data_IF_343477772175
#
_entry.id   IF_343477772175
#
_cell.length_a   1.000
_cell.length_b   1.000
_cell.length_c   1.000
_cell.angle_alpha   90.00
_cell.angle_beta   90.00
_cell.angle_gamma   90.00
#
_symmetry.space_group_name_H-M   'P 1'
#
loop_
_entity.id
_entity.type
_entity.pdbx_description
1 polymer ?
#
# COMPACT_ATOMS: atom_id res chain seq x y z
N UNK A 1 -5.71 9.19 -35.23
CA UNK A 1 -4.11 9.09 -34.17
C UNK A 1 -4.79 9.01 -32.70
N UNK A 2 -5.77 7.93 -32.66
CA UNK A 2 -6.32 7.53 -31.39
C UNK A 2 -5.87 6.03 -31.12
N UNK A 3 -4.92 5.52 -31.31
CA UNK A 3 -4.29 4.73 -30.95
C UNK A 3 -3.41 4.15 -30.05
N UNK A 4 -2.91 5.15 -29.43
CA UNK A 4 -1.88 5.58 -29.20
C UNK A 4 -1.62 5.91 -27.31
N UNK A 5 -3.16 6.24 -27.14
CA UNK A 5 -3.14 6.56 -25.69
C UNK A 5 -4.13 5.62 -24.83
N UNK A 6 -2.76 4.43 -24.14
CA UNK A 6 -3.49 4.00 -23.35
C UNK A 6 -3.91 4.58 -22.09
N UNK A 7 -5.05 4.16 -21.85
CA UNK A 7 -5.63 4.88 -20.20
C UNK A 7 -5.09 4.84 -18.95
N UNK A 8 -4.14 5.52 -18.10
CA UNK A 8 -3.52 5.55 -17.44
C UNK A 8 -4.62 5.37 -16.13
N UNK A 9 -5.51 4.96 -15.78
CA UNK A 9 -6.40 4.40 -14.97
C UNK A 9 -6.09 4.28 -13.58
N UNK A 10 -5.05 4.31 -13.23
CA UNK A 10 -4.36 4.55 -11.97
C UNK A 10 -4.43 5.65 -11.43
N UNK A 11 -3.87 6.65 -12.61
CA UNK A 11 -2.95 7.95 -12.26
C UNK A 11 -4.83 8.54 -12.65
N UNK A 12 -5.16 8.12 -12.80
CA UNK A 12 -7.12 8.96 -12.93
C UNK A 12 -7.47 9.01 -11.50
N UNK A 13 -7.61 7.63 -10.96
CA UNK A 13 -7.80 7.34 -9.83
C UNK A 13 -7.16 7.93 -8.52
N UNK A 14 -5.80 8.30 -8.37
CA UNK A 14 -4.83 8.57 -7.80
C UNK A 14 -5.33 10.09 -7.59
N UNK A 15 -5.45 11.27 -8.79
CA UNK A 15 -5.54 12.25 -9.26
C UNK A 15 -7.06 12.61 -8.34
N UNK A 16 -8.02 11.64 -8.29
CA UNK A 16 -9.04 11.62 -7.46
C UNK A 16 -9.24 12.01 -6.00
N UNK A 17 -8.49 10.38 -5.31
CA UNK A 17 -8.28 10.63 -4.07
C UNK A 17 -6.99 12.07 -3.60
N UNK A 18 -6.65 12.45 -4.43
CA UNK A 18 -5.22 13.81 -4.48
C UNK A 18 -6.55 15.02 -3.96
N UNK A 19 -7.59 15.50 -4.78
CA UNK A 19 -8.29 16.16 -4.55
C UNK A 19 -9.38 15.64 -3.47
N UNK A 20 -9.88 14.86 -3.31
CA UNK A 20 -10.19 14.70 -1.83
C UNK A 20 -9.83 15.00 -0.51
N UNK A 21 -8.90 14.96 -0.92
CA UNK A 21 -7.45 15.30 0.29
C UNK A 21 -7.18 17.10 0.40
N UNK A 22 -7.47 17.61 -0.15
CA UNK A 22 -7.60 19.25 -0.53
C UNK A 22 -8.98 19.81 0.61
N UNK A 23 -9.73 19.54 1.05
CA UNK A 23 -10.28 19.63 2.04
C UNK A 23 -9.65 20.10 3.58
N UNK A 24 -8.67 19.10 3.96
CA UNK A 24 -7.96 18.96 4.72
C UNK A 24 -7.14 19.84 4.65
N UNK A 25 -6.09 20.31 3.53
CA UNK A 25 -5.19 20.72 3.72
C UNK A 25 -5.35 22.69 3.72
N UNK A 26 -7.00 22.40 3.61
CA UNK A 26 -7.79 24.19 3.17
C UNK A 26 -7.77 24.08 5.02
N UNK A 27 -7.79 23.17 5.90
CA UNK A 27 -8.54 23.27 6.89
C UNK A 27 -7.24 23.52 7.70
N UNK A 28 -6.33 22.64 7.42
CA UNK A 28 -5.26 22.90 7.97
C UNK A 28 -4.62 24.39 7.87
N UNK A 29 -4.68 24.98 6.53
CA UNK A 29 -4.31 26.69 6.28
C UNK A 29 -5.04 27.55 7.25
N UNK A 30 -6.16 27.04 7.42
CA UNK A 30 -6.69 27.84 8.40
C UNK A 30 -6.89 27.87 10.06
N UNK A 31 -5.98 26.83 10.23
CA UNK A 31 -5.56 26.33 11.32
C UNK A 31 -4.68 27.24 12.06
N UNK A 32 -3.42 27.01 10.83
CA UNK A 32 -2.10 27.89 11.26
C UNK A 32 -2.44 29.07 11.03
N UNK A 33 -3.29 29.93 10.14
CA UNK A 33 -3.97 31.46 10.65
C UNK A 33 -4.40 31.51 11.67
N UNK A 34 -5.13 30.99 11.78
CA UNK A 34 -6.01 30.75 13.62
C UNK A 34 -4.70 30.70 14.57
N UNK A 35 -3.84 30.36 14.53
CA UNK A 35 -2.40 30.59 15.18
C UNK A 35 -1.26 31.79 15.42
N UNK A 36 -1.64 32.70 14.37
CA UNK A 36 -1.05 33.57 13.62
C UNK A 36 -0.15 33.38 12.93
N UNK A 37 0.23 32.31 11.95
CA UNK A 37 0.74 31.86 10.67
C UNK A 37 0.32 32.64 9.40
N UNK A 38 1.12 33.57 8.56
CA UNK A 38 0.40 33.58 7.35
C UNK A 38 -0.06 32.74 6.42
N UNK A 39 1.11 31.70 6.19
CA UNK A 39 1.21 31.03 5.15
C UNK A 39 1.92 29.48 6.46
N UNK A 40 2.18 28.41 5.21
CA UNK A 40 2.53 27.34 6.06
C UNK A 40 3.97 27.32 5.71
N UNK A 41 4.86 28.14 4.83
CA UNK A 41 6.53 28.76 5.05
C UNK A 41 6.68 29.35 6.38
N UNK A 42 6.12 29.97 6.88
CA UNK A 42 6.07 30.93 8.17
C UNK A 42 5.92 29.80 9.50
N UNK A 43 5.24 29.07 9.15
CA UNK A 43 5.01 28.18 10.29
C UNK A 43 6.60 27.26 10.36
N UNK A 44 6.83 26.70 9.35
CA UNK A 44 8.27 25.96 8.80
C UNK A 44 9.18 27.11 9.67
N UNK A 45 9.47 28.36 9.40
CA UNK A 45 10.51 29.14 9.53
C UNK A 45 10.39 29.51 11.21
N UNK A 46 9.53 28.87 12.40
CA UNK A 46 9.50 29.45 13.61
C UNK A 46 10.73 28.63 13.49
N UNK A 47 11.10 29.54 14.75
CA UNK A 47 12.58 29.45 15.48
C UNK A 47 12.53 29.30 17.09
N UNK A 48 11.09 29.64 17.84
CA UNK A 48 11.03 29.14 19.18
C UNK A 48 10.29 27.65 18.96
N UNK A 49 11.10 27.07 19.54
CA UNK A 49 10.86 25.54 19.71
C UNK A 49 9.95 25.42 21.06
N UNK A 50 9.76 26.31 21.83
CA UNK A 50 8.68 26.09 23.01
C UNK A 50 6.93 26.77 21.94
N UNK A 51 7.23 27.51 21.37
CA UNK A 51 6.08 28.23 20.60
C UNK A 51 5.62 27.01 19.41
N UNK A 52 6.54 26.01 18.96
CA UNK A 52 6.52 25.30 17.83
C UNK A 52 5.71 24.44 18.58
N UNK A 53 5.95 23.74 19.65
CA UNK A 53 6.00 22.79 20.36
C UNK A 53 4.21 22.74 20.99
N UNK A 54 4.17 24.06 21.24
CA UNK A 54 2.58 24.45 21.89
C UNK A 54 2.05 24.20 20.61
N UNK A 55 2.19 24.98 19.42
CA UNK A 55 1.34 24.65 18.27
C UNK A 55 0.86 23.07 17.77
N UNK A 56 1.91 22.57 17.95
CA UNK A 56 2.11 21.48 17.53
C UNK A 56 0.97 20.43 18.02
N UNK A 57 1.07 20.45 19.99
CA UNK A 57 -0.07 20.40 20.70
C UNK A 57 -1.82 20.41 20.71
N UNK A 58 -1.46 21.67 20.06
CA UNK A 58 -2.81 22.54 19.96
C UNK A 58 -3.20 21.49 18.58
N UNK A 59 -2.52 21.59 17.04
CA UNK A 59 -2.73 20.63 16.36
C UNK A 59 -3.01 19.04 16.53
N UNK A 60 -2.63 18.26 17.22
CA UNK A 60 -2.98 16.84 17.58
C UNK A 60 -4.15 16.94 18.70
N UNK A 61 -4.66 18.06 18.93
CA UNK A 61 -5.66 18.25 19.81
C UNK A 61 -7.43 19.03 19.06
N UNK A 62 -6.94 19.73 18.22
CA UNK A 62 -7.75 20.61 17.44
C UNK A 62 -8.81 19.39 16.89
N UNK A 63 -10.56 20.08 16.73
CA UNK A 63 -11.18 19.18 16.58
C UNK A 63 -11.41 19.44 14.87
N UNK A 64 -10.76 18.50 13.73
CA UNK A 64 -10.83 18.86 12.06
C UNK A 64 -12.09 18.23 11.60
N UNK A 65 -12.70 18.87 11.33
CA UNK A 65 -14.09 18.88 10.47
C UNK A 65 -14.08 17.51 9.24
N UNK A 66 -12.98 17.63 8.31
CA UNK A 66 -12.07 16.74 7.51
C UNK A 66 -11.87 16.01 8.41
N UNK A 67 -11.48 14.86 7.40
CA UNK A 67 -10.37 13.48 7.05
C UNK A 67 -9.29 13.49 5.81
N UNK A 68 -8.25 12.67 6.08
CA UNK A 68 -7.39 12.38 5.50
C UNK A 68 -7.83 10.91 4.83
N UNK A 69 -7.76 10.95 3.49
CA UNK A 69 -8.11 9.61 2.92
C UNK A 69 -6.65 8.82 2.52
N UNK A 70 -6.90 7.33 2.03
CA UNK A 70 -6.10 6.30 1.80
C UNK A 70 -5.94 6.23 0.34
N UNK A 71 -4.79 5.58 -0.09
CA UNK A 71 -4.72 5.57 -1.86
C UNK A 71 -6.05 5.03 -2.34
N UNK A 72 -6.88 4.38 -1.64
CA UNK A 72 -8.43 4.09 -2.69
C UNK A 72 -9.36 4.92 -2.26
N UNK A 73 -9.20 5.57 -1.20
CA UNK A 73 -10.41 6.74 -1.00
C UNK A 73 -11.13 6.35 0.23
N UNK A 74 -10.51 5.95 0.92
CA UNK A 74 -10.82 5.49 2.44
C UNK A 74 -10.67 6.16 3.49
N UNK A 75 -10.98 6.62 4.35
CA UNK A 75 -10.83 7.74 5.22
C UNK A 75 -9.88 7.17 6.47
N UNK A 76 -8.99 7.76 7.45
CA UNK A 76 -8.47 7.98 8.22
C UNK A 76 -8.80 8.18 9.25
N UNK A 77 -8.55 7.43 10.35
CA UNK A 77 -8.79 7.77 11.62
C UNK A 77 -8.14 9.19 12.02
N UNK A 78 -8.87 10.43 12.84
CA UNK A 78 -8.21 11.10 12.99
C UNK A 78 -7.04 11.35 13.64
N UNK A 79 -6.62 11.02 14.45
CA UNK A 79 -5.04 10.51 14.82
C UNK A 79 -4.39 10.56 14.05
N UNK A 80 -4.54 9.66 12.94
CA UNK A 80 -3.45 8.99 11.73
C UNK A 80 -3.78 10.00 11.01
N UNK A 81 -5.03 10.78 10.14
CA UNK A 81 -4.85 11.67 9.23
C UNK A 81 -3.94 12.90 9.53
N UNK A 82 -3.90 13.62 11.02
CA UNK A 82 -3.09 14.62 11.27
C UNK A 82 -1.47 13.74 11.68
N UNK A 83 -1.09 12.93 11.82
CA UNK A 83 -0.24 12.27 11.89
C UNK A 83 0.90 12.48 10.27
N UNK A 84 -0.01 11.67 9.12
CA UNK A 84 0.38 11.23 8.45
C UNK A 84 0.29 12.80 7.45
N UNK A 85 -0.58 13.78 7.50
CA UNK A 85 -0.57 14.55 7.01
C UNK A 85 0.45 15.71 7.02
N UNK A 86 0.82 15.86 8.73
CA UNK A 86 1.75 16.94 8.95
C UNK A 86 3.41 16.12 8.45
N UNK A 87 3.18 14.98 8.65
CA UNK A 87 4.86 13.88 8.08
C UNK A 87 5.08 14.72 5.83
N UNK A 88 3.14 14.18 5.63
CA UNK A 88 3.25 14.66 3.78
C UNK A 88 4.20 16.00 3.69
N UNK A 89 3.32 16.90 4.32
CA UNK A 89 4.03 18.38 4.39
C UNK A 89 5.28 18.40 4.59
N UNK A 90 5.83 17.76 5.43
CA UNK A 90 7.00 17.90 5.47
C UNK A 90 8.16 16.66 5.04
N UNK A 91 7.29 16.25 3.68
CA UNK A 91 8.44 15.44 2.96
C UNK A 91 8.85 13.92 3.04
N UNK A 92 8.50 13.90 4.46
CA UNK A 92 8.95 12.40 5.16
C UNK A 92 7.72 11.62 4.78
N UNK A 93 8.36 10.33 5.56
CA UNK A 93 7.34 8.57 5.19
C UNK A 93 7.08 8.73 6.79
N UNK A 94 5.92 8.84 7.30
CA UNK A 94 5.65 8.45 8.83
C UNK A 94 5.10 7.46 9.05
N UNK A 95 4.67 6.12 8.02
CA UNK A 95 5.46 4.70 8.78
C UNK A 95 6.91 4.28 7.98
N UNK A 96 7.24 4.36 6.88
CA UNK A 96 8.30 3.31 7.20
C UNK A 96 9.54 3.95 7.44
N UNK A 97 9.85 5.69 7.37
CA UNK A 97 10.96 6.12 8.19
C UNK A 97 10.54 6.88 9.49
N UNK A 98 9.61 7.04 9.61
CA UNK A 98 9.24 8.20 11.26
C UNK A 98 8.97 7.10 12.38
N UNK A 99 7.80 6.07 12.17
CA UNK A 99 7.63 5.23 12.86
C UNK A 99 8.51 4.43 13.75
N UNK A 100 10.07 3.79 13.08
CA UNK A 100 10.72 3.25 14.37
C UNK A 100 11.86 4.46 15.10
N UNK A 101 11.91 5.67 14.62
CA UNK A 101 12.42 6.91 15.24
C UNK A 101 11.26 7.28 16.29
N UNK A 102 9.98 7.24 15.93
CA UNK A 102 9.26 7.72 17.18
C UNK A 102 8.96 6.74 18.23
N UNK A 103 9.29 5.56 18.08
CA UNK A 103 9.18 4.32 18.86
C UNK A 103 10.33 4.61 20.16
N UNK A 104 11.84 4.97 19.51
CA UNK A 104 12.85 5.10 20.63
C UNK A 104 12.99 6.47 20.67
N UNK A 105 11.97 7.52 20.50
CA UNK A 105 12.34 8.76 21.04
C UNK A 105 11.29 8.87 22.45
N UNK A 106 12.20 9.48 23.38
CA UNK A 106 12.00 9.65 24.76
C UNK A 106 10.70 10.53 24.77
N UNK A 107 9.61 10.27 25.56
CA UNK A 107 7.93 11.17 25.87
C UNK A 107 6.90 10.75 26.69
N UNK A 108 6.22 10.93 27.25
CA UNK A 108 5.32 10.24 27.98
C UNK A 108 4.27 9.62 27.25
N UNK A 109 3.64 9.95 26.09
CA UNK A 109 3.01 9.31 25.39
C UNK A 109 3.34 9.58 23.99
N UNK A 110 2.61 9.08 23.22
CA UNK A 110 2.97 9.02 21.44
C UNK A 110 2.87 10.63 20.99
N UNK A 111 2.16 11.17 21.04
CA UNK A 111 1.76 12.67 20.97
C UNK A 111 3.49 13.56 21.06
N UNK A 112 3.68 13.26 22.39
CA UNK A 112 4.56 13.95 22.65
C UNK A 112 6.09 13.42 21.62
N UNK A 113 5.93 12.14 22.05
CA UNK A 113 7.11 11.67 20.76
C UNK A 113 7.00 12.12 19.48
N UNK A 114 5.88 12.27 18.77
CA UNK A 114 5.64 12.63 17.47
C UNK A 114 5.82 14.44 17.20
N UNK A 115 5.38 15.15 18.45
CA UNK A 115 6.10 16.36 18.24
C UNK A 115 7.44 16.85 18.40
N UNK A 116 8.50 15.88 19.15
CA UNK A 116 9.51 15.89 19.11
C UNK A 116 10.14 15.75 17.59
N UNK A 117 9.62 14.51 17.28
CA UNK A 117 10.38 14.31 15.99
C UNK A 117 10.04 15.56 15.24
N UNK A 118 8.78 15.63 14.94
CA UNK A 118 8.51 16.99 14.05
C UNK A 118 9.59 18.17 13.99
N UNK A 119 9.65 18.70 15.65
CA UNK A 119 10.19 19.71 15.45
C UNK A 119 11.67 19.69 14.58
N UNK A 120 12.29 18.37 15.14
CA UNK A 120 13.48 17.88 14.31
C UNK A 120 13.63 17.94 12.93
N UNK A 121 12.18 17.07 12.33
CA UNK A 121 12.36 17.38 10.76
C UNK A 121 12.11 18.77 11.08
N UNK A 122 11.44 19.87 10.97
CA UNK A 122 11.45 21.30 10.86
C UNK A 122 11.71 21.73 10.60
N UNK A 123 13.24 21.98 11.90
CA UNK A 123 14.88 22.62 11.75
C UNK A 123 15.44 21.82 10.35
N UNK A 124 15.80 20.84 10.29
CA UNK A 124 15.98 20.03 8.76
C UNK A 124 15.94 20.77 7.54
N UNK A 125 13.83 20.55 7.42
CA UNK A 125 13.53 20.95 6.51
C UNK A 125 13.58 22.53 5.45
N UNK A 126 13.57 23.42 6.50
CA UNK A 126 13.50 25.04 6.41
C UNK A 126 14.11 24.90 5.81
N UNK A 127 15.54 24.85 5.78
CA UNK A 127 16.59 25.46 5.23
C UNK A 127 16.71 25.01 3.39
N UNK A 128 16.00 23.40 3.27
CA UNK A 128 16.28 22.58 1.96
C UNK A 128 14.96 23.58 1.20
N UNK A 129 14.09 24.10 1.41
CA UNK A 129 12.67 24.73 1.11
C UNK A 129 12.14 25.81 1.25
N UNK A 130 13.19 26.65 1.28
CA UNK A 130 12.95 28.23 1.01
C UNK A 130 11.64 29.18 0.95
N UNK A 131 11.39 28.82 -0.58
CA UNK A 131 10.70 29.32 -1.15
C UNK A 131 8.74 28.78 -0.86
N UNK A 132 8.44 29.97 -1.07
CA UNK A 132 6.74 29.92 -0.61
C UNK A 132 6.01 28.78 -1.54
N UNK A 133 6.25 28.70 -2.65
CA UNK A 133 5.35 27.84 -3.76
C UNK A 133 5.54 26.29 -3.52
N UNK A 134 6.76 25.97 -3.34
CA UNK A 134 7.12 24.56 -2.39
C UNK A 134 6.03 24.26 -0.86
N UNK A 135 5.13 25.29 -0.15
CA UNK A 135 4.21 24.68 0.41
C UNK A 135 3.10 25.33 0.19
N UNK A 136 2.80 25.03 -1.28
CA UNK A 136 1.46 25.53 -2.41
C UNK A 136 0.29 24.18 -1.89
N UNK A 137 -0.97 24.12 -2.33
CA UNK A 137 -1.19 23.20 -2.69
C UNK A 137 -0.77 22.16 -4.41
N UNK A 138 -0.05 23.23 -5.35
CA UNK A 138 0.06 22.19 -6.08
C UNK A 138 1.62 21.69 -5.83
N UNK A 139 2.20 21.93 -5.08
CA UNK A 139 3.26 21.00 -4.71
C UNK A 139 2.97 20.04 -3.65
N UNK A 140 2.29 19.86 -2.51
CA UNK A 140 1.70 18.98 -1.58
C UNK A 140 1.10 18.31 -2.19
N UNK A 141 0.58 18.61 -3.59
CA UNK A 141 -0.85 17.48 -4.17
C UNK A 141 0.51 16.44 -4.82
N UNK A 142 1.91 16.61 -5.37
CA UNK A 142 2.93 15.67 -5.75
C UNK A 142 3.02 15.05 -5.21
N UNK A 143 3.10 15.43 -3.56
CA UNK A 143 3.76 14.46 -2.39
C UNK A 143 2.47 13.59 -2.28
N UNK A 144 1.46 14.23 -1.80
CA UNK A 144 0.84 13.39 -1.56
C UNK A 144 -0.12 11.82 -2.80
N UNK A 145 0.08 12.39 -4.34
CA UNK A 145 0.32 11.38 -4.99
C UNK A 145 1.09 10.46 -4.69
N UNK A 146 2.17 10.73 -4.58
CA UNK A 146 3.65 9.60 -4.25
C UNK A 146 3.01 8.85 -3.07
N UNK A 147 2.86 9.40 -2.06
CA UNK A 147 2.50 8.99 -0.87
C UNK A 147 0.76 7.65 -0.77
N UNK A 148 0.17 8.40 -1.48
CA UNK A 148 -1.14 7.96 -1.93
C UNK A 148 -0.78 6.50 -3.08
N UNK A 149 0.12 6.85 -3.74
CA UNK A 149 0.17 5.56 -4.81
C UNK A 149 1.46 4.34 -4.02
N UNK A 150 2.21 5.06 -2.73
CA UNK A 150 2.27 3.82 -2.00
C UNK A 150 1.51 2.69 -0.93
N UNK A 151 0.40 4.11 -0.76
CA UNK A 151 -0.43 3.06 0.10
C UNK A 151 -1.53 2.69 -0.72
N UNK A 152 -1.95 2.78 -1.91
CA UNK A 152 -2.95 2.58 -2.91
C UNK A 152 -2.13 0.33 -3.18
N UNK A 153 -0.84 0.54 -3.44
CA UNK A 153 -0.52 -0.48 -3.96
C UNK A 153 0.10 -1.58 -2.95
N UNK A 154 0.04 -1.30 -1.17
CA UNK A 154 -0.51 -2.41 -0.12
C UNK A 154 -1.63 -2.63 0.05
N UNK A 155 -2.73 -1.70 -0.26
CA UNK A 155 -3.86 -1.61 -0.26
C UNK A 155 -4.57 -2.75 -1.35
N UNK A 156 -4.24 -2.27 -2.62
CA UNK A 156 -4.43 -3.77 -3.62
C UNK A 156 -4.41 -4.54 -3.69
N UNK A 157 -2.77 -4.60 -3.10
CA UNK A 157 -2.43 -6.27 -2.76
C UNK A 157 -3.24 -6.66 -2.34
N UNK A 158 -3.19 -6.82 -0.73
CA UNK A 158 -3.98 -7.14 0.18
C UNK A 158 -5.56 -7.16 -0.13
N UNK A 159 -5.91 -7.11 -1.16
CA UNK A 159 -7.54 -6.99 -2.04
C UNK A 159 -7.33 -8.23 -2.44
N UNK A 160 -6.37 -8.61 -3.46
CA UNK A 160 -6.35 -9.37 -4.07
C UNK A 160 -6.66 -10.96 -2.92
N UNK A 161 -5.39 -10.73 -2.53
CA UNK A 161 -4.96 -11.86 -1.31
C UNK A 161 -6.39 -12.13 -0.89
N UNK A 162 -6.95 -11.41 -0.46
CA UNK A 162 -8.68 -11.73 -0.14
C UNK A 162 -9.19 -12.14 -0.67
N UNK A 163 -9.86 -11.77 -2.36
CA UNK A 163 -10.36 -12.39 -3.26
C UNK A 163 -10.02 -13.42 -3.15
N UNK A 164 -8.90 -13.87 -3.66
CA UNK A 164 -8.63 -15.14 -3.73
C UNK A 164 -8.84 -16.54 -2.69
N UNK A 165 -8.64 -15.99 -1.01
CA UNK A 165 -9.09 -16.92 -0.31
C UNK A 165 -10.64 -16.88 -0.25
N UNK A 166 -11.29 -15.91 -0.38
CA UNK A 166 -12.73 -15.71 -0.66
C UNK A 166 -13.60 -17.33 -1.71
N UNK A 167 -12.75 -16.89 -3.16
CA UNK A 167 -12.82 -17.93 -3.99
C UNK A 167 -12.47 -19.52 -3.95
N UNK A 168 -11.12 -19.95 -2.75
CA UNK A 168 -10.71 -20.79 -2.85
C UNK A 168 -12.14 -21.48 -1.90
N UNK A 169 -12.11 -20.44 -0.70
CA UNK A 169 -13.01 -21.16 0.39
C UNK A 169 -14.43 -21.22 -0.26
N UNK A 170 -15.28 -20.74 -1.32
CA UNK A 170 -16.42 -21.02 -2.04
C UNK A 170 -16.30 -22.43 -2.56
N UNK A 171 -15.39 -22.71 -3.09
CA UNK A 171 -14.67 -23.42 -4.05
C UNK A 171 -14.48 -25.08 -3.75
N UNK A 172 -14.34 -24.73 -1.73
CA UNK A 172 -13.54 -26.04 -1.69
C UNK A 172 -15.47 -26.41 -0.88
N UNK A 173 -16.05 -25.70 -0.67
CA UNK A 173 -17.14 -25.56 -0.31
C UNK A 173 -17.78 -26.04 -1.42
N UNK A 174 -18.15 -25.82 -2.49
CA UNK A 174 -19.13 -26.51 -3.66
C UNK A 174 -18.69 -27.62 -4.00
N UNK A 175 -16.93 -27.76 -4.04
CA UNK A 175 -16.57 -29.35 -4.40
C UNK A 175 -16.73 -30.37 -3.09
N UNK A 176 -17.08 -30.47 -2.44
CA UNK A 176 -16.75 -30.53 -0.26
C UNK A 176 -15.30 -31.04 0.13
N UNK A 177 -14.46 -30.07 -0.88
CA UNK A 177 -13.21 -30.47 -0.04
C UNK A 177 -12.73 -30.24 1.20
N UNK A 178 -12.03 -31.40 1.79
CA UNK A 178 -12.01 -30.33 3.25
C UNK A 178 -10.42 -29.76 3.35
N UNK A 179 -10.15 -29.04 2.62
CA UNK A 179 -9.34 -28.20 2.40
C UNK A 179 -9.30 -26.56 3.47
N UNK A 180 -8.44 -26.45 4.46
CA UNK A 180 -8.18 -25.33 5.34
C UNK A 180 -8.00 -24.08 4.39
N UNK A 181 -8.11 -23.21 4.33
CA UNK A 181 -7.67 -21.48 3.92
C UNK A 181 -7.23 -20.89 5.13
N UNK A 182 -6.32 -20.81 5.33
CA UNK A 182 -5.46 -19.76 6.01
C UNK A 182 -6.35 -18.60 5.99
N UNK A 183 -5.62 -17.44 7.19
CA UNK A 183 -6.45 -16.11 7.34
C UNK A 183 -5.16 -15.09 7.12
N UNK A 184 -4.18 -15.78 7.24
CA UNK A 184 -2.52 -14.97 7.81
C UNK A 184 -1.67 -15.90 6.61
N UNK A 185 -0.78 -14.78 6.31
CA UNK A 185 0.72 -14.89 5.73
C UNK A 185 1.51 -15.91 6.05
N UNK A 186 2.25 -16.77 5.34
CA UNK A 186 2.88 -17.92 6.08
C UNK A 186 4.59 -17.12 5.96
N UNK A 187 5.29 -16.95 6.18
CA UNK A 187 6.90 -16.71 6.32
C UNK A 187 7.14 -17.50 6.34
N UNK A 188 8.45 -18.57 5.21
CA UNK A 188 9.06 -19.36 5.32
C UNK A 188 10.24 -19.08 4.75
N UNK A 189 11.49 -19.07 5.32
CA UNK A 189 12.80 -18.11 5.37
C UNK A 189 12.34 -16.86 5.22
N UNK A 190 13.38 -16.03 3.81
CA UNK A 190 12.63 -14.79 3.81
C UNK A 190 11.77 -14.62 2.37
N UNK A 191 10.77 -15.45 2.39
CA UNK A 191 9.92 -15.38 1.88
C UNK A 191 8.58 -15.28 2.28
N UNK A 192 7.26 -14.52 2.09
CA UNK A 192 6.03 -14.45 2.68
C UNK A 192 5.19 -14.75 1.05
N UNK A 193 4.31 -15.84 1.46
CA UNK A 193 3.63 -16.48 0.85
C UNK A 193 1.85 -16.05 1.28
N UNK A 194 1.18 -15.09 0.56
CA UNK A 194 -0.09 -14.90 0.92
C UNK A 194 -0.79 -15.47 1.44
N UNK A 195 -0.83 -17.13 0.69
CA UNK A 195 -2.06 -18.10 0.84
C UNK A 195 -1.77 -19.29 1.31
N UNK A 196 -2.11 -19.94 2.69
CA UNK A 196 -2.08 -21.61 2.72
C UNK A 196 -3.09 -22.51 3.01
N UNK A 197 -3.24 -23.33 2.50
CA UNK A 197 -3.52 -24.01 1.94
C UNK A 197 -3.38 -25.88 2.62
N UNK A 198 -4.32 -26.06 4.00
CA UNK A 198 -3.87 -27.01 4.69
C UNK A 198 -4.35 -28.25 4.08
N UNK A 199 -4.37 -29.57 3.51
CA UNK A 199 -5.33 -30.68 3.10
C UNK A 199 -4.42 -31.67 4.21
N UNK A 200 -4.83 -32.86 4.24
CA UNK A 200 -4.38 -34.10 5.17
C UNK A 200 -3.23 -34.75 4.79
N UNK A 201 -2.84 -34.45 3.52
CA UNK A 201 -1.49 -35.08 2.99
C UNK A 201 -0.39 -34.47 2.87
N UNK A 202 -0.54 -33.01 2.22
CA UNK A 202 0.45 -31.95 2.06
C UNK A 202 -0.38 -30.10 2.26
N UNK A 203 0.49 -29.62 2.31
CA UNK A 203 0.32 -28.15 1.88
C UNK A 203 0.67 -27.26 0.71
N UNK A 204 0.07 -26.41 0.28
CA UNK A 204 0.22 -25.45 -0.97
C UNK A 204 0.20 -23.96 -0.51
N UNK A 205 1.56 -23.38 -1.13
CA UNK A 205 1.68 -22.09 -0.90
C UNK A 205 1.56 -20.84 -2.20
N UNK A 206 0.39 -20.28 -1.61
CA UNK A 206 0.50 -19.45 -3.16
C UNK A 206 0.62 -17.84 -2.96
N UNK A 207 1.75 -17.37 -3.33
CA UNK A 207 2.04 -16.38 -3.55
C UNK A 207 1.26 -15.52 -4.81
N UNK A 208 0.83 -14.03 -4.20
CA UNK A 208 -0.33 -13.56 -5.43
C UNK A 208 0.48 -12.29 -5.59
N UNK A 209 0.98 -12.24 -6.98
CA UNK A 209 1.42 -11.23 -7.38
C UNK A 209 0.68 -10.58 -8.48
N UNK A 210 0.28 -8.95 -8.52
CA UNK A 210 -0.51 -8.00 -9.09
C UNK A 210 0.69 -6.99 -9.98
N UNK A 211 0.43 -6.62 -10.74
CA UNK A 211 1.40 -5.72 -11.60
C UNK A 211 0.89 -5.27 -12.72
N UNK A 212 1.06 -3.69 -13.11
CA UNK A 212 0.13 -2.77 -14.45
C UNK A 212 1.60 -2.46 -15.54
N UNK A 213 2.81 -2.55 -15.06
CA UNK A 213 3.73 -2.00 -15.75
C UNK A 213 4.40 -3.18 -16.66
N UNK A 214 4.68 -2.66 -17.84
CA UNK A 214 5.45 -3.21 -18.94
C UNK A 214 7.16 -2.80 -18.61
N UNK A 215 7.65 -3.44 -18.33
CA UNK A 215 9.27 -3.80 -18.53
C UNK A 215 10.26 -2.95 -16.91
N UNK A 216 11.42 -2.57 -17.03
CA UNK A 216 12.34 -2.05 -16.56
C UNK A 216 13.03 -2.99 -15.48
N UNK A 217 13.56 -2.62 -14.97
CA UNK A 217 14.34 -3.52 -13.83
C UNK A 217 13.53 -3.85 -12.94
N UNK A 218 12.46 -3.40 -12.40
CA UNK A 218 10.98 -4.09 -11.53
C UNK A 218 10.46 -5.22 -11.85
N UNK A 219 10.78 -5.19 -13.66
CA UNK A 219 9.82 -6.74 -14.23
C UNK A 219 10.37 -7.80 -14.07
N UNK A 220 11.97 -7.90 -14.31
CA UNK A 220 12.95 -8.73 -13.92
C UNK A 220 12.75 -9.14 -12.19
N UNK A 221 12.45 -7.86 -11.32
CA UNK A 221 12.81 -8.00 -10.06
C UNK A 221 11.31 -8.90 -9.50
N UNK A 222 10.13 -9.07 -9.77
CA UNK A 222 8.92 -9.51 -9.58
C UNK A 222 8.96 -10.89 -10.45
N UNK A 223 9.80 -11.07 -11.96
CA UNK A 223 9.68 -12.37 -12.05
C UNK A 223 10.63 -13.43 -11.56
N UNK A 224 12.06 -12.64 -10.81
CA UNK A 224 12.72 -13.66 -9.97
C UNK A 224 12.13 -13.50 -8.59
N UNK A 225 11.20 -12.92 -8.22
CA UNK A 225 10.41 -12.86 -6.60
C UNK A 225 9.44 -14.01 -7.11
N UNK A 226 8.90 -14.51 -8.14
CA UNK A 226 7.98 -15.64 -8.30
C UNK A 226 8.62 -16.68 -8.05
N UNK A 227 9.99 -16.64 -9.10
CA UNK A 227 10.83 -18.22 -9.37
C UNK A 227 11.22 -18.02 -7.67
N UNK A 228 11.49 -17.42 -7.06
CA UNK A 228 12.59 -17.43 -5.77
C UNK A 228 10.98 -17.72 -4.46
N UNK A 229 10.28 -17.32 -4.79
CA UNK A 229 9.16 -18.05 -4.20
C UNK A 229 8.78 -19.73 -4.62
N UNK A 230 8.80 -19.98 -5.19
CA UNK A 230 8.77 -21.39 -6.00
C UNK A 230 9.31 -22.25 -5.54
N UNK A 231 10.76 -21.74 -5.62
CA UNK A 231 12.06 -22.83 -5.02
C UNK A 231 12.32 -22.96 -3.66
N UNK A 232 11.74 -21.64 -2.91
CA UNK A 232 11.59 -21.94 -1.58
C UNK A 232 11.02 -22.80 -0.66
N UNK A 233 9.51 -22.78 -1.40
CA UNK A 233 8.41 -23.43 -1.17
C UNK A 233 8.76 -24.90 -1.38
N UNK A 234 8.94 -25.23 -2.56
CA UNK A 234 9.57 -26.78 -3.02
C UNK A 234 10.69 -27.44 -2.29
N UNK A 235 12.06 -26.61 -2.07
CA UNK A 235 12.93 -26.82 -0.89
C UNK A 235 12.24 -27.56 0.50
N UNK A 236 11.34 -26.70 0.92
CA UNK A 236 10.75 -27.26 2.19
C UNK A 236 9.28 -28.03 2.14
N UNK A 237 9.46 -28.52 0.90
CA UNK A 237 8.42 -30.03 0.52
C UNK A 237 7.02 -29.32 0.60
N UNK A 238 6.76 -28.23 0.52
CA UNK A 238 5.67 -27.12 0.00
C UNK A 238 5.29 -27.46 -1.29
N UNK A 239 4.03 -27.63 -2.28
CA UNK A 239 3.96 -27.38 -3.51
C UNK A 239 3.41 -26.22 -3.52
N UNK A 240 4.10 -25.45 -4.68
CA UNK A 240 3.51 -24.07 -4.66
C UNK A 240 2.70 -23.58 -6.23
N UNK A 241 1.14 -22.85 -5.60
CA UNK A 241 0.84 -22.20 -7.01
C UNK A 241 1.04 -20.67 -7.09
N UNK A 242 1.44 -20.07 -7.47
CA UNK A 242 1.66 -18.78 -8.29
C UNK A 242 0.46 -17.84 -8.45
N UNK A 243 -0.27 -17.27 -8.65
CA UNK A 243 -1.22 -16.41 -8.91
C UNK A 243 -0.58 -15.04 -9.32
N UNK A 244 -0.44 -14.77 -10.50
CA UNK A 244 -0.26 -13.74 -11.37
C UNK A 244 -1.36 -13.00 -12.03
N UNK A 245 -1.50 -11.53 -11.61
CA UNK A 245 -2.34 -11.06 -12.49
C UNK A 245 -1.64 -9.69 -12.60
N UNK A 246 -1.27 -9.87 -14.43
CA UNK A 246 -0.69 -9.04 -15.03
C UNK A 246 -1.18 -8.39 -16.23
N UNK A 247 -1.37 -7.63 -16.49
CA UNK A 247 -1.92 -6.77 -17.85
C UNK A 247 -0.99 -7.11 -19.06
N UNK A 248 0.31 -7.30 -18.84
CA UNK A 248 1.70 -7.08 -19.66
C UNK A 248 2.71 -7.44 -19.00
N UNK A 249 2.65 -9.28 -18.23
CA UNK A 249 3.94 -9.08 -17.91
C UNK A 249 4.92 -10.07 -19.04
N UNK A 250 6.15 -9.74 -19.13
CA UNK A 250 6.91 -10.32 -20.30
C UNK A 250 7.75 -11.29 -19.57
N UNK A 251 7.72 -12.08 -18.54
CA UNK A 251 8.14 -13.23 -18.35
C UNK A 251 7.68 -14.13 -18.87
N UNK A 252 8.52 -15.31 -19.10
CA UNK A 252 8.32 -16.41 -19.44
C UNK A 252 7.63 -18.00 -18.58
N UNK A 253 6.12 -17.91 -18.62
CA UNK A 253 5.70 -18.91 -18.13
C UNK A 253 6.09 -20.17 -18.16
N UNK A 254 6.86 -20.38 -19.32
CA UNK A 254 7.34 -21.74 -19.60
C UNK A 254 8.46 -22.16 -18.63
N UNK A 255 9.02 -21.10 -18.10
CA UNK A 255 10.25 -21.21 -17.25
C UNK A 255 9.95 -21.19 -15.63
N UNK A 256 8.73 -21.45 -15.13
CA UNK A 256 8.20 -21.16 -13.82
C UNK A 256 8.19 -22.77 -13.25
N UNK A 257 9.53 -23.12 -12.55
CA UNK A 257 9.71 -24.42 -12.28
C UNK A 257 8.56 -25.06 -11.03
N UNK A 258 6.83 -24.94 -11.81
CA UNK A 258 6.14 -25.18 -10.59
C UNK A 258 5.49 -26.36 -11.47
N UNK A 259 4.49 -27.23 -10.95
CA UNK A 259 3.59 -27.88 -11.69
C UNK A 259 2.02 -27.03 -12.26
N UNK A 260 1.59 -26.69 -10.97
CA UNK A 260 0.32 -25.24 -11.56
C UNK A 260 0.61 -23.73 -11.81
N UNK A 261 0.33 -23.00 -11.95
CA UNK A 261 0.25 -21.78 -11.83
C UNK A 261 -1.45 -21.26 -12.14
N UNK A 262 -1.55 -19.93 -11.62
CA UNK A 262 -2.63 -19.15 -12.27
C UNK A 262 -2.41 -17.85 -13.12
N UNK A 263 -2.26 -18.05 -14.04
CA UNK A 263 -1.93 -16.66 -15.08
C UNK A 263 -3.19 -15.28 -15.44
N UNK A 264 -3.48 -14.44 -14.89
CA UNK A 264 -4.27 -13.65 -15.74
C UNK A 264 -4.20 -12.12 -15.75
N UNK A 265 -4.08 -12.06 -17.65
CA UNK A 265 -3.75 -10.90 -18.62
C UNK A 265 -4.58 -9.70 -18.35
N UNK A 266 -4.99 -9.22 -17.32
CA UNK A 266 -5.93 -7.71 -17.33
C UNK A 266 -4.88 -7.27 -16.43
N UNK A 267 -5.33 -5.89 -16.38
CA UNK A 267 -5.10 -4.59 -15.96
C UNK A 267 -5.42 -5.06 -13.97
N UNK A 268 -4.87 -4.91 -13.17
CA UNK A 268 -5.12 -4.97 -11.88
C UNK A 268 -6.06 -4.21 -11.23
N UNK A 269 -6.09 -3.26 -11.65
CA UNK A 269 -7.56 -2.24 -11.68
C UNK A 269 -9.38 -2.82 -12.27
N UNK A 270 -8.97 -3.60 -13.37
CA UNK A 270 -10.00 -4.02 -14.13
C UNK A 270 -10.83 -5.46 -13.24
N UNK A 271 -11.42 -5.23 -11.66
CA UNK A 271 -12.09 -6.54 -10.70
C UNK A 271 -12.56 -6.76 -11.39
N UNK A 272 -13.43 -6.59 -12.51
CA UNK A 272 -15.02 -6.86 -13.02
C UNK A 272 -14.75 -7.99 -14.13
N UNK A 273 -13.34 -7.80 -14.38
CA UNK A 273 -13.09 -8.76 -15.37
C UNK A 273 -12.38 -9.32 -14.76
N UNK A 274 -11.27 -9.45 -14.04
CA UNK A 274 -10.41 -10.73 -13.00
C UNK A 274 -11.15 -11.55 -12.49
N UNK A 275 -12.33 -11.20 -11.74
CA UNK A 275 -12.87 -12.24 -10.61
C UNK A 275 -13.71 -13.15 -11.69
N UNK A 276 -14.17 -12.85 -12.87
CA UNK A 276 -14.29 -14.30 -13.61
C UNK A 276 -14.01 -14.87 -13.85
N UNK A 277 -12.51 -15.03 -14.60
CA UNK A 277 -11.49 -15.39 -15.10
C UNK A 277 -10.68 -16.35 -13.94
N UNK A 278 -10.70 -15.13 -13.05
CA UNK A 278 -9.88 -16.12 -11.37
C UNK A 278 -10.65 -17.42 -11.07
N UNK A 279 -12.12 -17.08 -11.21
CA UNK A 279 -13.14 -18.44 -10.85
C UNK A 279 -12.76 -19.28 -11.36
N UNK A 280 -12.46 -19.02 -13.06
CA UNK A 280 -12.08 -20.57 -13.97
C UNK A 280 -11.11 -21.07 -14.20
N UNK A 281 -9.79 -20.39 -13.64
CA UNK A 281 -8.92 -21.16 -13.22
C UNK A 281 -8.52 -21.50 -12.32
N UNK A 282 -9.48 -21.24 -11.34
CA UNK A 282 -9.43 -22.08 -10.18
C UNK A 282 -10.10 -23.11 -10.16
N UNK A 283 -11.45 -22.98 -10.74
CA UNK A 283 -12.27 -24.25 -11.42
C UNK A 283 -11.09 -25.36 -11.72
N UNK A 284 -10.44 -24.81 -12.82
CA UNK A 284 -9.52 -25.85 -13.58
C UNK A 284 -8.85 -27.00 -12.44
N UNK A 285 -8.12 -25.90 -10.97
CA UNK A 285 -7.77 -26.62 -10.50
C UNK A 285 -8.19 -27.31 -9.38
N UNK A 286 -8.74 -27.49 -9.70
CA UNK A 286 -9.98 -28.37 -8.64
C UNK A 286 -9.41 -30.23 -8.08
N UNK A 287 -9.00 -30.60 -9.02
CA UNK A 287 -8.74 -32.18 -9.27
C UNK A 287 -6.50 -32.03 -8.79
N UNK A 288 -6.38 -31.00 -8.92
CA UNK A 288 -4.45 -30.64 -7.87
C UNK A 288 -4.95 -30.46 -6.51
N UNK A 289 -6.34 -29.95 -6.21
CA UNK A 289 -6.44 -29.58 -5.37
C UNK A 289 -7.46 -30.45 -4.08
N UNK A 290 -7.70 -31.53 -4.61
CA UNK A 290 -8.16 -33.15 -4.47
C UNK A 290 -7.30 -34.05 -3.67
N UNK A 291 -5.77 -33.61 -4.47
CA UNK A 291 -4.91 -34.44 -4.34
C UNK A 291 -4.51 -34.29 -2.57
N UNK A 292 -4.31 -33.13 -2.31
CA UNK A 292 -4.13 -32.77 -0.91
C UNK A 292 -4.41 -32.86 0.17
N UNK A 293 -5.82 -33.22 -0.06
CA UNK A 293 -7.13 -33.65 0.98
C UNK A 293 -6.70 -35.18 1.08
#
# INVERSE_FOLDING_TARGET
MSGLVVENLRLKELLVVVELNKPFFEEFLTFIKGQGYVNIRALIAESDEAQLEKILNTYFSADFENTLFDGIGRPYPDATSKWFFITWILRDAATQRLAPIVSKTTGRNITEKRIKVICKILAFVEPLLPNEEQWEWPAIAEIMLQRLEGSRRALKGGLFEAIVRDKLKSLFKKHDLKIEVTNKEVKLNDETYDIELIGNNQKILMPVKTRETMGGGHALLFTRDIHKAIAVAEENGFNCIPVVIAESWGGNLDELNCENYIYIQENPNQLDKINPKLEEELEALVSTFAKIE
#
